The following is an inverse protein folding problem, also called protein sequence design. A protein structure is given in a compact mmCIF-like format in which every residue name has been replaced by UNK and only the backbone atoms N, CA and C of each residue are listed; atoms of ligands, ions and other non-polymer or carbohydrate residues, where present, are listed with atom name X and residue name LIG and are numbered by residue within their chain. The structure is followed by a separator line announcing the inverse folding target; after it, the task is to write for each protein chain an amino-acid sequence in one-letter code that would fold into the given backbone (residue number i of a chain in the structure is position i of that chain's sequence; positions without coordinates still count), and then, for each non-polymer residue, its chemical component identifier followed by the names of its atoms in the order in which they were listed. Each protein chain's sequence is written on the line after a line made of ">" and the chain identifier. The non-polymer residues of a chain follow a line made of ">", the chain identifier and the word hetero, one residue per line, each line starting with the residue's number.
data_IF_115195791088
#
_entry.id   IF_115195791088
#
_cell.length_a   1.000
_cell.length_b   1.000
_cell.length_c   1.000
_cell.angle_alpha   90.00
_cell.angle_beta   90.00
_cell.angle_gamma   90.00
#
_symmetry.space_group_name_H-M   'P 1'
#
loop_
_entity.id
_entity.type
_entity.pdbx_description
1 polymer ?
#
# COMPACT_ATOMS: atom_id res chain seq x y z
N UNK A 1 11.91 -23.57 -23.04
CA UNK A 1 10.77 -22.47 -22.54
C UNK A 1 9.50 -22.98 -21.97
N UNK A 2 8.99 -23.28 -20.55
CA UNK A 2 8.13 -24.11 -20.28
C UNK A 2 6.66 -23.49 -19.82
N UNK A 3 6.76 -22.22 -19.76
CA UNK A 3 5.75 -21.32 -19.46
C UNK A 3 5.11 -20.20 -20.50
N UNK A 4 3.66 -19.92 -20.33
CA UNK A 4 3.44 -18.94 -21.86
C UNK A 4 4.10 -17.82 -21.40
N UNK A 5 4.24 -17.02 -20.34
CA UNK A 5 4.26 -15.85 -20.05
C UNK A 5 6.03 -15.75 -20.94
N UNK A 6 6.83 -17.07 -19.94
CA UNK A 6 8.29 -17.02 -20.57
C UNK A 6 8.13 -17.08 -22.00
N UNK A 7 7.39 -17.51 -22.83
CA UNK A 7 7.31 -17.93 -24.49
C UNK A 7 7.30 -16.57 -24.92
N UNK A 8 5.87 -15.84 -24.19
CA UNK A 8 4.98 -14.23 -24.79
C UNK A 8 6.31 -13.29 -24.90
N UNK A 9 7.31 -13.35 -23.60
CA UNK A 9 8.28 -12.51 -23.71
C UNK A 9 9.68 -12.70 -24.30
N UNK A 10 9.79 -14.12 -24.35
CA UNK A 10 11.31 -14.50 -25.66
C UNK A 10 10.73 -13.80 -27.35
N UNK A 11 9.46 -14.34 -27.23
CA UNK A 11 8.70 -13.98 -28.82
C UNK A 11 8.73 -11.91 -28.75
N UNK A 12 8.78 -11.66 -28.11
CA UNK A 12 8.68 -10.04 -27.77
C UNK A 12 9.81 -9.48 -27.79
N UNK A 13 10.97 -9.83 -27.17
CA UNK A 13 12.18 -9.77 -26.97
C UNK A 13 12.99 -9.90 -28.87
N UNK A 14 12.49 -11.16 -29.08
CA UNK A 14 12.61 -11.67 -30.68
C UNK A 14 12.50 -10.53 -31.68
N UNK A 15 11.06 -10.25 -31.65
CA UNK A 15 10.60 -8.98 -32.72
C UNK A 15 11.31 -7.33 -32.39
N UNK A 16 11.73 -7.19 -30.98
CA UNK A 16 12.56 -6.10 -30.52
C UNK A 16 13.61 -6.48 -31.80
N UNK A 17 14.18 -7.29 -31.20
CA UNK A 17 15.64 -7.36 -31.78
C UNK A 17 15.70 -7.81 -33.16
N UNK A 18 14.73 -8.18 -33.92
CA UNK A 18 14.60 -8.26 -35.11
C UNK A 18 14.34 -6.91 -36.39
N UNK A 19 13.63 -5.82 -35.44
CA UNK A 19 13.35 -4.73 -35.83
C UNK A 19 14.76 -3.84 -35.55
N UNK A 20 15.04 -4.32 -34.44
CA UNK A 20 16.46 -3.32 -34.34
C UNK A 20 17.62 -3.55 -35.08
N UNK A 21 17.97 -4.53 -35.36
CA UNK A 21 18.94 -5.34 -36.05
C UNK A 21 18.54 -4.88 -37.91
N UNK A 22 17.67 -4.73 -37.87
CA UNK A 22 16.97 -4.75 -39.73
C UNK A 22 16.97 -6.23 -40.11
N UNK A 23 17.10 -7.22 -39.31
CA UNK A 23 17.31 -8.56 -39.63
C UNK A 23 16.20 -9.05 -40.81
N UNK A 24 16.07 -9.21 -41.94
CA UNK A 24 15.64 -9.66 -43.08
C UNK A 24 15.04 -11.31 -43.42
N UNK A 25 16.39 -12.39 -42.60
CA UNK A 25 16.36 -13.36 -43.43
C UNK A 25 15.10 -14.28 -42.62
N UNK A 26 14.22 -13.76 -41.79
CA UNK A 26 13.85 -14.60 -40.96
C UNK A 26 12.45 -14.34 -40.80
N UNK A 27 11.53 -15.29 -40.33
CA UNK A 27 10.10 -14.78 -40.23
C UNK A 27 9.46 -15.36 -38.69
N UNK A 28 9.16 -14.16 -38.12
CA UNK A 28 8.63 -14.95 -36.45
C UNK A 28 7.03 -15.10 -36.24
N UNK A 29 6.74 -15.28 -37.65
CA UNK A 29 4.87 -15.73 -37.64
C UNK A 29 4.39 -17.00 -37.17
N UNK A 30 5.44 -18.06 -37.11
CA UNK A 30 5.11 -19.40 -35.94
C UNK A 30 5.06 -19.65 -35.22
N UNK A 31 6.19 -18.21 -33.82
CA UNK A 31 5.88 -17.64 -32.80
C UNK A 31 4.53 -17.21 -32.60
N UNK A 32 3.75 -17.77 -32.34
CA UNK A 32 2.64 -17.29 -31.94
C UNK A 32 2.30 -17.32 -30.27
N UNK A 33 3.16 -16.33 -29.54
CA UNK A 33 2.65 -16.41 -28.05
C UNK A 33 1.50 -15.41 -27.95
N UNK A 34 0.49 -15.60 -27.21
CA UNK A 34 -0.90 -14.61 -26.58
C UNK A 34 -0.23 -14.43 -25.19
N UNK A 35 -0.73 -13.21 -25.41
CA UNK A 35 0.00 -12.78 -23.72
C UNK A 35 -0.99 -13.61 -22.79
N UNK A 36 -0.36 -13.86 -21.75
CA UNK A 36 -1.26 -14.82 -20.61
C UNK A 36 -2.30 -14.04 -20.02
N UNK A 37 -3.74 -14.61 -20.32
CA UNK A 37 -4.84 -13.58 -19.46
C UNK A 37 -3.98 -13.61 -18.10
N UNK A 38 -4.06 -12.83 -17.18
CA UNK A 38 -3.67 -12.69 -15.37
C UNK A 38 -4.78 -13.36 -15.04
N UNK A 39 -5.08 -14.32 -14.71
CA UNK A 39 -5.91 -14.93 -13.47
C UNK A 39 -5.98 -13.97 -12.51
N UNK A 40 -7.38 -13.57 -12.17
CA UNK A 40 -7.95 -12.83 -10.57
C UNK A 40 -6.71 -13.56 -9.74
N UNK A 41 -6.37 -13.21 -8.69
CA UNK A 41 -5.90 -13.61 -7.69
C UNK A 41 -6.70 -13.28 -6.52
N UNK A 42 -6.90 -13.99 -5.46
CA UNK A 42 -7.31 -13.61 -4.17
C UNK A 42 -6.78 -12.85 -3.66
N UNK A 43 -7.15 -11.71 -2.89
CA UNK A 43 -6.60 -10.60 -3.05
C UNK A 43 -7.25 -10.76 -1.08
N UNK A 44 -5.83 -10.11 0.01
CA UNK A 44 -6.03 -10.07 1.41
C UNK A 44 -7.16 -9.68 1.55
N UNK A 45 -7.51 -9.90 2.97
CA UNK A 45 -8.52 -8.75 3.48
C UNK A 45 -7.76 -8.02 4.79
N UNK A 46 -8.40 -7.32 4.82
CA UNK A 46 -7.58 -6.18 6.02
C UNK A 46 -7.20 -6.59 7.52
N UNK A 47 -8.29 -8.14 7.51
CA UNK A 47 -8.10 -8.79 8.91
C UNK A 47 -6.99 -9.95 8.42
N UNK A 48 -7.15 -10.41 7.29
CA UNK A 48 -5.54 -11.14 7.27
C UNK A 48 -4.29 -10.66 6.89
N UNK A 49 -4.59 -9.18 6.38
CA UNK A 49 -3.31 -8.50 6.44
C UNK A 49 -3.00 -7.64 8.02
N UNK A 50 -3.54 -7.34 8.78
CA UNK A 50 -3.54 -7.64 10.70
C UNK A 50 -2.89 -8.96 10.69
N UNK A 51 -3.73 -9.83 10.75
CA UNK A 51 -3.38 -11.31 10.89
C UNK A 51 -2.09 -11.85 10.75
N UNK A 52 -1.55 -11.38 9.46
CA UNK A 52 -0.73 -12.42 9.10
C UNK A 52 0.72 -11.28 9.40
N UNK A 53 0.52 -10.20 9.98
CA UNK A 53 1.84 -9.50 10.74
C UNK A 53 2.40 -10.03 11.93
N UNK A 54 1.82 -10.90 12.30
CA UNK A 54 1.95 -11.25 13.95
C UNK A 54 2.72 -12.81 13.11
N UNK A 55 2.77 -13.10 12.07
CA UNK A 55 3.93 -14.64 12.07
C UNK A 55 5.36 -14.08 11.85
N UNK A 56 5.41 -12.73 11.54
CA UNK A 56 6.92 -12.53 12.03
C UNK A 56 7.41 -12.86 13.00
N UNK A 57 6.94 -12.03 13.68
CA UNK A 57 7.30 -12.20 15.52
C UNK A 57 7.26 -13.85 15.78
N UNK A 58 6.06 -14.81 15.58
CA UNK A 58 6.05 -16.01 15.39
C UNK A 58 7.29 -16.97 15.31
N UNK A 59 7.50 -16.31 13.86
CA UNK A 59 9.02 -16.73 13.21
C UNK A 59 9.95 -16.43 14.33
N UNK A 60 10.23 -15.69 15.08
CA UNK A 60 11.26 -15.41 15.68
C UNK A 60 11.50 -16.27 16.96
N UNK A 61 9.99 -16.34 17.19
CA UNK A 61 10.12 -17.37 18.77
C UNK A 61 10.79 -18.63 18.35
N UNK A 62 10.05 -18.86 17.30
CA UNK A 62 9.94 -20.99 16.72
C UNK A 62 11.54 -21.25 16.17
N UNK A 63 12.30 -20.33 15.63
CA UNK A 63 13.49 -19.78 15.30
C UNK A 63 14.66 -20.01 15.85
N UNK A 64 14.38 -19.64 17.09
CA UNK A 64 15.84 -19.04 18.07
C UNK A 64 16.95 -19.91 18.31
N UNK A 65 16.45 -21.49 18.64
CA UNK A 65 17.30 -22.28 18.53
C UNK A 65 18.33 -22.81 17.17
N UNK A 66 17.65 -22.44 16.07
CA UNK A 66 18.71 -23.17 14.95
C UNK A 66 19.16 -22.14 14.27
N UNK A 67 19.57 -20.28 14.06
CA UNK A 67 19.95 -19.48 13.44
C UNK A 67 20.81 -18.83 14.34
N UNK A 68 21.79 -18.23 13.59
CA UNK A 68 22.76 -17.25 13.66
C UNK A 68 22.46 -16.13 14.23
N UNK A 69 22.95 -15.59 15.64
CA UNK A 69 22.57 -14.90 15.93
C UNK A 69 22.39 -13.15 15.05
N UNK A 70 22.90 -13.12 13.88
CA UNK A 70 22.97 -11.85 12.74
C UNK A 70 21.90 -11.81 11.87
N UNK A 71 20.98 -13.38 11.98
CA UNK A 71 19.80 -13.81 11.20
C UNK A 71 19.10 -13.59 12.12
N UNK A 72 18.66 -13.52 13.43
CA UNK A 72 17.62 -13.78 14.09
C UNK A 72 16.84 -12.14 14.01
N UNK A 73 17.49 -10.93 14.31
CA UNK A 73 17.03 -9.61 13.87
C UNK A 73 16.41 -9.42 12.76
N UNK A 74 16.80 -10.17 11.30
CA UNK A 74 16.30 -9.52 10.23
C UNK A 74 15.05 -9.54 10.02
N UNK A 75 13.84 -10.28 10.90
CA UNK A 75 12.43 -10.88 10.95
C UNK A 75 12.01 -9.38 11.12
N UNK A 76 12.76 -8.10 11.92
CA UNK A 76 12.02 -6.99 12.46
C UNK A 76 11.79 -5.52 11.19
N UNK A 77 13.11 -6.00 10.95
CA UNK A 77 13.06 -5.14 9.33
C UNK A 77 12.31 -5.44 7.97
N UNK A 78 11.82 -6.85 8.11
CA UNK A 78 11.18 -7.71 7.23
C UNK A 78 9.33 -7.80 7.69
N UNK A 79 9.35 -7.35 9.45
CA UNK A 79 7.74 -7.38 9.54
C UNK A 79 7.12 -5.58 9.28
N UNK A 80 8.60 -4.51 9.66
CA UNK A 80 8.35 -3.23 9.12
C UNK A 80 8.09 -3.11 7.81
N UNK A 81 8.72 -3.63 6.52
CA UNK A 81 8.66 -3.59 5.32
C UNK A 81 7.14 -4.13 4.62
N UNK A 82 6.54 -5.52 5.57
CA UNK A 82 5.16 -5.64 5.63
C UNK A 82 4.10 -4.68 5.13
N UNK A 83 4.24 -3.79 6.93
CA UNK A 83 3.76 -2.78 7.14
C UNK A 83 3.53 -1.93 6.69
N UNK A 84 4.57 -1.06 5.37
CA UNK A 84 4.60 -0.46 5.12
C UNK A 84 4.31 -0.80 3.46
N UNK A 85 4.73 -2.18 3.05
CA UNK A 85 3.56 -2.29 1.84
C UNK A 85 2.32 -2.67 1.40
N UNK A 86 2.20 -2.55 3.26
CA UNK A 86 0.55 -2.99 3.25
C UNK A 86 -0.39 -1.51 3.57
N UNK A 87 0.63 -0.96 4.15
CA UNK A 87 -0.37 1.02 4.34
C UNK A 87 -0.17 1.48 3.36
N UNK A 88 0.63 1.59 2.32
CA UNK A 88 1.05 2.57 0.89
C UNK A 88 0.93 2.11 0.11
N UNK A 89 0.92 0.51 -0.38
CA UNK A 89 0.68 0.00 -1.60
C UNK A 89 2.29 0.05 -2.45
N UNK A 90 3.40 0.34 -1.96
CA UNK A 90 4.49 0.65 -2.46
C UNK A 90 4.87 -0.67 -2.88
N UNK A 91 6.11 -0.78 -3.96
CA UNK A 91 7.03 -1.81 -4.12
C UNK A 91 8.06 -2.06 -2.83
N UNK A 92 8.47 -3.31 -3.21
CA UNK A 92 9.54 -3.47 -2.47
C UNK A 92 10.70 -2.54 -2.73
N UNK A 93 11.12 -2.26 -3.90
CA UNK A 93 11.89 -1.57 -3.97
C UNK A 93 12.31 -0.14 -3.40
N UNK A 94 10.98 0.86 -3.43
CA UNK A 94 10.61 2.05 -3.09
C UNK A 94 11.04 1.77 -1.87
N UNK A 95 10.82 1.12 -1.18
CA UNK A 95 11.28 1.24 0.42
C UNK A 95 13.57 0.93 0.30
N UNK A 96 13.88 0.18 -0.03
CA UNK A 96 15.12 0.40 -0.27
C UNK A 96 16.09 1.34 -1.43
N UNK A 97 15.41 2.21 -1.76
CA UNK A 97 16.19 2.95 -2.75
C UNK A 97 16.21 4.11 -1.98
N UNK A 98 17.33 4.45 -1.65
CA UNK A 98 17.82 6.04 -0.67
C UNK A 98 16.39 6.50 -0.08
N UNK A 99 16.13 5.76 1.18
CA UNK A 99 14.96 6.18 1.77
C UNK A 99 15.52 7.42 2.62
N UNK A 100 14.45 8.17 2.71
CA UNK A 100 14.78 9.17 3.15
C UNK A 100 14.15 9.38 4.98
N UNK A 101 15.02 8.45 5.44
CA UNK A 101 14.76 8.02 6.98
C UNK A 101 14.34 9.24 7.87
N UNK A 102 15.09 10.67 7.65
CA UNK A 102 15.25 11.44 8.58
C UNK A 102 13.99 12.00 8.41
N UNK A 103 13.32 12.59 7.49
CA UNK A 103 11.93 12.89 6.79
C UNK A 103 10.91 12.54 7.57
N UNK A 104 11.35 10.63 6.95
CA UNK A 104 10.05 9.68 7.66
C UNK A 104 10.21 9.66 9.01
N UNK A 105 10.79 9.97 10.51
CA UNK A 105 10.93 10.39 11.35
C UNK A 105 10.15 11.70 11.54
N UNK A 106 10.66 12.95 10.56
CA UNK A 106 10.41 14.44 11.43
C UNK A 106 8.99 14.30 11.94
N UNK A 107 8.87 15.09 12.94
CA UNK A 107 7.74 15.70 13.28
C UNK A 107 6.75 16.22 12.62
N UNK A 108 7.47 17.23 11.37
CA UNK A 108 6.85 17.83 10.56
C UNK A 108 5.95 17.32 9.52
N UNK A 109 6.51 15.88 9.37
CA UNK A 109 5.54 14.81 8.40
C UNK A 109 4.55 14.30 9.06
N UNK A 110 3.53 15.63 9.55
CA UNK A 110 1.98 15.33 9.98
C UNK A 110 1.13 14.20 9.39
N UNK A 111 0.93 13.89 8.26
CA UNK A 111 0.58 13.29 7.28
C UNK A 111 0.84 11.84 6.99
N UNK A 112 2.31 11.28 7.73
CA UNK A 112 3.13 10.31 7.59
C UNK A 112 3.21 10.01 6.23
N UNK A 113 3.47 11.30 5.24
CA UNK A 113 3.99 10.72 3.99
C UNK A 113 5.56 9.84 3.39
N UNK A 114 5.70 9.13 2.83
CA UNK A 114 6.38 7.82 2.54
C UNK A 114 6.81 8.84 1.36
N UNK A 115 8.49 9.64 1.06
CA UNK A 115 8.97 9.66 0.12
C UNK A 115 9.25 8.59 -1.09
N UNK A 116 9.20 8.69 -1.74
CA UNK A 116 9.67 7.34 -2.96
C UNK A 116 10.82 8.05 -3.86
N UNK A 117 11.88 8.14 -3.76
CA UNK A 117 13.23 8.67 -4.87
C UNK A 117 12.69 8.15 -5.97
N UNK A 118 13.31 9.48 -6.67
CA UNK A 118 13.11 9.76 -8.07
C UNK A 118 13.94 8.45 -9.00
N UNK A 119 15.09 7.42 -8.35
CA UNK A 119 15.64 6.32 -9.01
C UNK A 119 14.89 4.97 -9.26
N UNK A 120 13.64 5.38 -8.55
CA UNK A 120 12.51 4.55 -8.71
C UNK A 120 11.93 4.49 -10.47
N UNK A 121 11.28 2.75 -10.78
CA UNK A 121 10.59 3.02 -11.80
C UNK A 121 9.84 3.71 -12.20
N UNK A 122 8.50 4.48 -11.04
CA UNK A 122 7.82 5.98 -11.00
C UNK A 122 8.38 6.82 -10.72
N UNK A 123 9.42 6.95 -10.73
CA UNK A 123 10.36 8.86 -10.37
C UNK A 123 9.64 9.21 -8.66
N UNK A 124 9.98 10.12 -8.57
CA UNK A 124 9.80 10.76 -7.58
C UNK A 124 7.65 10.71 -7.31
N UNK A 125 7.62 10.52 -6.07
CA UNK A 125 6.21 10.95 -5.30
C UNK A 125 6.43 10.64 -4.04
N UNK A 126 5.15 11.34 -3.23
CA UNK A 126 4.91 11.43 -2.15
C UNK A 126 4.03 10.20 -1.84
N UNK A 127 4.02 9.55 -0.91
CA UNK A 127 2.84 8.09 -0.80
C UNK A 127 1.86 8.32 0.60
N UNK A 128 1.03 8.30 0.37
CA UNK A 128 0.21 8.69 1.51
C UNK A 128 -0.34 7.07 2.31
N UNK A 129 -0.91 7.48 3.44
CA UNK A 129 -0.97 6.06 4.03
C UNK A 129 -2.77 6.07 3.62
N UNK A 130 -3.36 4.77 3.53
CA UNK A 130 -4.56 4.41 2.83
C UNK A 130 -5.31 4.41 4.29
N UNK A 131 -4.66 3.81 5.50
CA UNK A 131 -5.15 3.77 6.97
C UNK A 131 -4.12 4.47 7.41
N UNK A 132 -4.37 5.38 8.18
CA UNK A 132 -3.28 6.47 8.84
C UNK A 132 -2.95 5.82 10.44
N UNK A 133 -4.12 5.04 10.88
CA UNK A 133 -3.97 4.51 11.72
C UNK A 133 -2.99 3.10 11.87
N UNK A 134 -2.77 3.00 10.60
CA UNK A 134 -2.02 1.38 10.77
C UNK A 134 -0.56 2.12 10.10
N UNK A 135 0.14 3.33 10.35
CA UNK A 135 1.21 3.66 10.81
C UNK A 135 1.77 3.25 12.26
N UNK A 136 0.37 3.51 13.31
CA UNK A 136 0.86 3.29 14.42
C UNK A 136 0.48 1.70 14.61
N UNK A 137 -0.40 1.02 13.96
CA UNK A 137 -0.61 -0.65 14.11
C UNK A 137 0.61 -1.68 13.50
N UNK A 138 1.40 -0.89 12.64
CA UNK A 138 2.26 -1.98 12.59
C UNK A 138 3.60 -0.89 12.79
N UNK A 139 3.36 0.05 13.80
CA UNK A 139 4.54 0.54 13.94
C UNK A 139 6.12 0.85 13.71
N UNK A 140 5.39 1.61 12.06
CA UNK A 140 6.19 1.77 11.53
C UNK A 140 6.81 3.06 11.63
N UNK A 141 6.99 3.32 12.49
CA UNK A 141 8.16 4.43 13.13
C UNK A 141 9.04 4.12 14.22
N UNK A 142 9.24 2.88 14.14
CA UNK A 142 9.89 2.24 14.64
C UNK A 142 11.72 2.54 14.70
N UNK A 143 12.36 2.99 15.53
CA UNK A 143 14.06 3.41 14.94
C UNK A 143 14.45 1.99 14.89
N UNK A 144 14.57 0.82 15.49
CA UNK A 144 14.89 0.06 15.80
C UNK A 144 15.03 -0.67 14.13
N UNK A 145 13.52 -0.56 14.31
CA UNK A 145 13.38 -1.19 12.63
C UNK A 145 14.05 -0.51 11.37
N UNK A 146 13.86 0.74 11.63
CA UNK A 146 14.72 2.00 10.17
C UNK A 146 16.08 1.80 10.40
N UNK A 147 16.78 1.70 11.71
CA UNK A 147 18.28 1.84 11.56
C UNK A 147 18.79 0.48 10.96
N UNK A 148 18.31 -1.15 11.22
CA UNK A 148 18.38 -2.33 10.54
C UNK A 148 18.10 -1.65 9.02
N UNK A 149 16.97 -1.29 8.45
CA UNK A 149 16.46 -0.96 6.63
C UNK A 149 17.92 -0.06 6.70
N UNK A 150 18.22 0.94 7.17
CA UNK A 150 19.54 2.10 6.73
C UNK A 150 20.85 1.14 7.00
N UNK A 151 21.02 0.18 7.33
CA UNK A 151 22.20 -0.59 7.58
C UNK A 151 22.68 -1.19 6.34
N UNK A 152 20.92 -1.89 5.74
CA UNK A 152 21.10 -2.52 4.54
C UNK A 152 21.12 -1.75 3.60
N UNK A 153 20.61 -0.59 3.02
CA UNK A 153 20.12 0.66 2.02
C UNK A 153 21.54 1.32 2.21
N UNK A 154 22.92 1.58 3.07
CA UNK A 154 24.15 2.26 2.81
C UNK A 154 25.04 1.90 1.71
N UNK A 155 24.86 0.40 1.37
CA UNK A 155 26.00 0.15 0.48
C UNK A 155 25.54 -0.27 -0.72
N UNK A 156 24.14 -0.05 -1.12
CA UNK A 156 23.16 -1.02 -2.00
C UNK A 156 22.58 -0.22 -2.83
N UNK A 157 23.55 0.47 -4.37
CA UNK A 157 22.78 1.29 -5.55
C UNK A 157 23.25 0.39 -6.72
N UNK A 158 23.51 -0.82 -6.68
CA UNK A 158 23.48 -1.98 -8.03
C UNK A 158 21.75 -2.41 -8.46
N UNK A 159 22.60 -2.64 -9.78
CA UNK A 159 20.76 -2.91 -10.34
C UNK A 159 20.71 -4.84 -9.37
N UNK A 160 21.67 -5.10 -9.42
CA UNK A 160 21.57 -6.58 -8.58
C UNK A 160 21.08 -6.80 -7.12
N UNK A 161 21.74 -5.87 -6.67
CA UNK A 161 21.35 -5.84 -5.31
C UNK A 161 19.88 -5.32 -5.05
N UNK A 162 18.69 -4.40 -5.97
CA UNK A 162 17.40 -4.63 -6.20
C UNK A 162 16.80 -5.51 -6.36
N UNK A 163 17.34 -6.10 -7.51
CA UNK A 163 16.70 -7.60 -7.81
C UNK A 163 17.12 -8.62 -6.27
N UNK A 164 17.95 -8.09 -5.83
CA UNK A 164 17.99 -9.30 -4.56
C UNK A 164 16.93 -8.78 -3.62
N UNK A 165 16.75 -7.81 -3.53
CA UNK A 165 15.80 -6.97 -2.56
C UNK A 165 14.50 -7.66 -2.80
N UNK A 166 14.10 -7.75 -4.14
CA UNK A 166 12.84 -8.30 -4.21
C UNK A 166 12.65 -9.80 -4.29
N UNK A 167 13.49 -10.51 -4.26
CA UNK A 167 13.78 -12.02 -4.00
C UNK A 167 13.31 -11.98 -2.65
N UNK A 168 14.23 -11.35 -1.92
CA UNK A 168 14.36 -11.17 -0.25
C UNK A 168 13.01 -11.16 0.34
N UNK A 169 12.52 -10.11 -0.51
CA UNK A 169 11.26 -10.11 0.09
C UNK A 169 9.82 -10.71 0.15
N UNK A 170 9.71 -11.69 -1.03
CA UNK A 170 9.14 -12.77 -1.73
C UNK A 170 9.61 -14.03 -0.57
N UNK A 171 10.73 -13.88 -0.33
CA UNK A 171 11.33 -15.44 -0.02
C UNK A 171 11.00 -15.55 1.52
N UNK A 172 10.95 -13.88 2.43
CA UNK A 172 10.01 -13.75 3.84
C UNK A 172 9.12 -13.96 3.83
N UNK A 173 7.85 -13.89 3.04
CA UNK A 173 7.06 -13.87 3.05
C UNK A 173 6.22 -15.54 3.16
N UNK A 174 7.26 -16.40 1.98
CA UNK A 174 7.24 -17.47 2.02
C UNK A 174 7.41 -17.94 3.28
N UNK A 175 8.47 -17.46 3.65
CA UNK A 175 9.90 -18.32 5.42
C UNK A 175 8.45 -18.22 6.23
N UNK A 176 8.06 -17.22 6.60
CA UNK A 176 6.67 -17.12 8.08
C UNK A 176 5.17 -17.25 7.53
N UNK A 177 5.20 -18.09 6.29
CA UNK A 177 4.24 -18.30 5.92
C UNK A 177 2.85 -17.79 5.13
N UNK A 178 2.96 -16.37 4.96
CA UNK A 178 2.25 -15.25 4.38
C UNK A 178 1.76 -16.08 3.31
N UNK A 179 0.71 -16.46 3.26
CA UNK A 179 -0.11 -17.27 2.12
C UNK A 179 -0.41 -16.17 0.79
N UNK A 180 0.16 -14.78 0.87
CA UNK A 180 0.29 -14.14 -0.30
C UNK A 180 1.34 -13.61 -0.44
N UNK A 181 1.25 -12.42 -1.77
CA UNK A 181 3.08 -12.32 -2.19
C UNK A 181 2.47 -10.46 -1.77
N UNK A 182 4.02 -9.89 -1.34
CA UNK A 182 4.17 -8.44 -1.54
C UNK A 182 3.42 -7.63 -2.64
N UNK A 183 3.31 -8.12 -3.88
CA UNK A 183 2.43 -7.50 -4.51
C UNK A 183 0.81 -7.69 -4.15
N UNK A 184 0.52 -8.81 -3.61
CA UNK A 184 -0.85 -8.45 -3.52
C UNK A 184 -1.11 -7.48 -2.40
N UNK A 185 -0.53 -7.37 -2.19
CA UNK A 185 -0.59 -6.62 -0.79
C UNK A 185 -0.80 -5.04 -1.55
N UNK A 186 -0.33 -4.63 -2.18
CA UNK A 186 -0.25 -3.35 -3.49
C UNK A 186 -1.58 -3.55 -4.18
N UNK A 187 -1.90 -4.62 -4.62
CA UNK A 187 -3.48 -4.77 -5.29
C UNK A 187 -4.43 -5.03 -4.25
N UNK A 188 -4.71 -5.40 -3.14
CA UNK A 188 -5.07 -4.94 -1.58
C UNK A 188 -5.16 -3.57 -1.46
N UNK A 189 -4.63 -2.71 -1.52
CA UNK A 189 -4.15 -0.76 -1.25
C UNK A 189 -5.25 -0.51 -2.29
N UNK A 190 -4.84 -0.93 -3.80
CA UNK A 190 -5.61 -0.15 -4.67
C UNK A 190 -7.02 -0.37 -4.56
N UNK A 191 -7.82 -1.77 -4.68
CA UNK A 191 -8.73 -2.26 -4.58
C UNK A 191 -9.34 -1.39 -3.06
N UNK A 192 -8.79 -1.32 -2.14
CA UNK A 192 -9.35 -0.92 -0.56
C UNK A 192 -9.78 0.99 -0.79
N UNK A 193 -8.76 1.38 -1.89
CA UNK A 193 -8.63 3.03 -2.43
C UNK A 193 -9.97 3.19 -2.68
N UNK A 194 -10.35 1.64 -3.60
CA UNK A 194 -11.37 1.96 -4.65
C UNK A 194 -12.80 1.84 -3.84
N UNK A 195 -12.76 1.04 -3.06
CA UNK A 195 -14.21 0.67 -2.35
C UNK A 195 -14.42 2.09 -1.47
N UNK A 196 -12.96 2.28 -1.02
CA UNK A 196 -13.15 3.55 0.33
C UNK A 196 -13.82 5.41 -1.05
N UNK A 197 -13.79 5.13 -1.66
CA UNK A 197 -13.96 6.08 -3.49
C UNK A 197 -13.07 7.03 -3.08
N UNK A 198 -11.81 6.90 -2.75
CA UNK A 198 -10.87 7.38 -3.55
C UNK A 198 -10.79 7.69 -4.82
N UNK A 199 -10.90 9.10 -5.62
CA UNK A 199 -10.96 9.12 -6.95
C UNK A 199 -9.50 8.67 -7.40
N UNK A 200 -10.05 7.62 -9.03
CA UNK A 200 -8.73 6.86 -9.59
C UNK A 200 -7.38 7.83 -9.51
N UNK A 201 -7.46 8.89 -9.84
CA UNK A 201 -6.19 9.84 -10.38
C UNK A 201 -5.38 9.44 -9.20
N UNK A 202 -6.02 9.95 -7.88
CA UNK A 202 -5.16 9.99 -6.38
C UNK A 202 -4.61 9.08 -6.03
N UNK A 203 -5.70 7.64 -6.36
CA UNK A 203 -5.17 6.67 -6.29
C UNK A 203 -3.77 6.19 -6.84
N UNK A 204 -3.64 6.24 -8.51
CA UNK A 204 -3.12 5.83 -9.53
C UNK A 204 -1.64 7.14 -8.85
N UNK A 205 -1.96 7.86 -8.34
CA UNK A 205 -0.67 9.06 -8.32
C UNK A 205 0.41 8.32 -6.71
N UNK A 206 -0.71 8.25 -6.08
CA UNK A 206 -0.43 7.42 -4.62
C UNK A 206 0.49 6.24 -5.37
N UNK A 207 0.11 5.21 -6.04
CA UNK A 207 0.79 4.19 -6.64
C UNK A 207 1.93 3.93 -7.63
N UNK A 208 1.80 5.43 -7.90
CA UNK A 208 3.36 5.39 -9.20
C UNK A 208 2.38 5.13 -10.36
N UNK A 209 1.87 5.04 -10.62
CA UNK A 209 1.12 5.19 -12.51
C UNK A 209 0.03 5.23 -13.28
N UNK A 210 -0.12 5.42 -14.40
CA UNK A 210 -1.10 6.34 -14.90
C UNK A 210 -2.28 5.41 -14.63
N UNK A 211 -3.56 6.71 -14.94
CA UNK A 211 -4.85 5.81 -14.66
C UNK A 211 -5.38 4.94 -15.69
N UNK A 212 -4.60 4.95 -16.56
CA UNK A 212 -5.01 4.23 -17.48
C UNK A 212 -4.69 2.52 -16.97
N UNK A 213 -3.20 2.40 -16.75
CA UNK A 213 -2.71 1.70 -16.15
C UNK A 213 -3.33 0.80 -14.98
N UNK A 214 -3.80 2.31 -14.04
CA UNK A 214 -5.34 1.84 -12.97
C UNK A 214 -6.08 1.33 -13.20
N UNK A 215 -6.25 1.74 -13.97
CA UNK A 215 -7.76 1.80 -14.31
C UNK A 215 -7.96 -0.36 -15.03
N UNK A 216 -7.06 -0.46 -15.92
CA UNK A 216 -6.84 -1.94 -16.48
C UNK A 216 -6.62 -2.78 -15.59
N UNK A 217 -5.29 -2.76 -14.72
CA UNK A 217 -5.39 -3.59 -13.81
C UNK A 217 -6.71 -3.97 -12.56
N UNK A 218 -7.53 -2.55 -12.51
CA UNK A 218 -8.28 -2.59 -11.25
C UNK A 218 -9.52 -3.54 -11.76
N UNK A 219 -10.07 -2.99 -13.06
CA UNK A 219 -11.44 -3.25 -13.77
C UNK A 219 -11.31 -4.80 -13.87
N UNK A 220 -10.61 -5.74 -13.84
CA UNK A 220 -10.75 -6.73 -13.77
C UNK A 220 -11.20 -7.32 -12.12
N UNK A 221 -11.28 -6.59 -10.94
CA UNK A 221 -11.43 -7.05 -9.79
C UNK A 221 -12.96 -6.59 -9.68
N UNK A 222 -13.79 -5.60 -10.56
CA UNK A 222 -14.92 -5.48 -10.36
C UNK A 222 -15.95 -5.98 -10.81
N UNK A 223 -16.25 -6.77 -9.68
CA UNK A 223 -16.83 -8.17 -10.19
C UNK A 223 -18.50 -7.01 -9.78
N UNK A 224 -19.70 -7.60 -10.47
CA UNK A 224 -21.06 -7.04 -10.29
C UNK A 224 -21.49 -6.32 -8.81
N UNK A 225 -20.86 -7.87 -7.87
CA UNK A 225 -21.09 -7.52 -6.90
C UNK A 225 -20.16 -6.51 -6.36
N UNK A 226 -19.11 -6.20 -6.33
CA UNK A 226 -17.93 -5.04 -5.42
C UNK A 226 -18.81 -3.83 -6.07
N UNK A 227 -19.48 -3.80 -7.13
CA UNK A 227 -20.01 -2.36 -7.93
C UNK A 227 -21.12 -2.23 -7.25
N UNK A 228 -22.05 -3.63 -6.70
CA UNK A 228 -23.03 -3.35 -5.72
C UNK A 228 -22.92 -3.00 -4.42
N UNK A 229 -21.33 -3.24 -3.61
CA UNK A 229 -21.22 -2.59 -2.36
C UNK A 229 -20.90 -1.49 -2.17
N UNK A 230 -19.86 -1.18 -3.18
CA UNK A 230 -19.54 0.48 -3.69
C UNK A 230 -20.62 1.61 -3.35
N UNK A 231 -21.53 0.83 -4.63
CA UNK A 231 -22.81 1.51 -4.54
C UNK A 231 -23.97 1.87 -3.74
N UNK A 232 -23.88 0.35 -2.63
CA UNK A 232 -24.82 0.93 -1.04
C UNK A 232 -23.48 1.71 -0.21
N UNK A 233 -22.65 1.44 -0.01
CA UNK A 233 -21.86 2.06 1.03
C UNK A 233 -21.88 3.45 0.43
N UNK A 234 -21.69 4.26 -0.76
CA UNK A 234 -21.86 5.63 -1.37
C UNK A 234 -23.39 5.78 -0.71
N UNK A 235 -24.35 5.61 -1.08
CA UNK A 235 -25.63 5.82 -0.53
C UNK A 235 -25.55 6.02 0.74
N UNK A 236 -25.39 4.64 1.90
CA UNK A 236 -25.80 4.59 3.10
C UNK A 236 -24.50 5.64 4.09
N UNK A 237 -23.22 5.98 3.27
CA UNK A 237 -22.90 7.61 3.63
C UNK A 237 -23.43 8.52 3.64
N UNK A 238 -24.36 8.82 2.77
CA UNK A 238 -24.89 10.07 2.33
C UNK A 238 -25.77 10.47 2.98
N UNK A 239 -26.58 9.40 3.48
CA UNK A 239 -27.64 8.75 4.44
C UNK A 239 -27.31 8.90 5.76
N UNK A 240 -25.83 8.82 6.67
CA UNK A 240 -25.34 8.95 7.89
C UNK A 240 -25.07 10.61 7.55
N UNK A 241 -24.22 10.72 6.40
CA UNK A 241 -23.96 12.67 6.82
C UNK A 241 -25.12 13.38 6.68
N UNK A 242 -26.06 13.20 6.01
CA UNK A 242 -27.59 14.11 6.21
C UNK A 242 -27.75 13.53 7.83
N UNK A 243 -27.74 12.65 8.46
CA UNK A 243 -28.68 12.48 9.69
C UNK A 243 -26.97 12.87 10.77
N UNK A 244 -26.06 12.90 10.32
CA UNK A 244 -25.12 13.88 11.27
C UNK A 244 -25.40 15.86 10.93
N UNK A 245 -25.87 15.84 10.11
CA UNK A 245 -25.48 17.36 9.59
C UNK A 245 -27.21 17.84 10.53
N UNK A 246 -28.38 16.87 10.38
CA UNK A 246 -29.18 17.24 11.38
C UNK A 246 -29.52 17.22 12.59
N UNK A 247 -28.36 16.51 12.98
CA UNK A 247 -28.44 16.37 14.83
C UNK A 247 -27.31 17.71 15.02
N UNK A 248 -26.49 17.55 14.23
CA UNK A 248 -25.56 18.77 14.67
C UNK A 248 -26.41 20.48 14.33
N UNK A 249 -27.01 20.29 13.55
CA UNK A 249 -27.78 21.28 13.55
C UNK A 249 -28.67 21.56 15.02
N UNK A 250 -29.41 20.58 15.48
CA UNK A 250 -30.08 20.45 16.28
C UNK A 250 -29.74 20.51 17.79
N UNK A 251 -28.33 20.11 18.15
CA UNK A 251 -27.48 20.31 18.73
C UNK A 251 -27.01 21.63 19.42
N UNK A 252 -26.69 22.30 17.77
CA UNK A 252 -26.87 23.73 17.88
C UNK A 252 -27.53 24.62 18.41
N UNK A 253 -28.73 24.69 18.08
CA UNK A 253 -30.07 24.83 18.62
C UNK A 253 -30.48 25.00 20.06
N UNK A 254 -29.89 23.61 20.56
CA UNK A 254 -30.02 23.52 21.71
C UNK A 254 -29.14 24.24 22.88
N UNK A 255 -27.50 23.98 22.13
CA UNK A 255 -26.82 24.76 22.89
C UNK A 255 -26.74 26.84 22.47
N UNK A 256 -27.59 27.67 22.00
CA UNK A 256 -27.90 28.28 21.65
C UNK A 256 -29.18 28.72 22.46
N UNK A 257 -30.30 28.13 22.70
CA UNK A 257 -31.11 27.83 23.61
C UNK A 257 -30.38 28.07 25.01
N UNK A 258 -29.57 26.96 25.91
CA UNK A 258 -29.26 26.89 26.69
C UNK A 258 -28.13 28.62 27.08
N UNK A 259 -27.63 28.77 26.29
CA UNK A 259 -26.53 29.77 26.65
C UNK A 259 -27.57 30.98 26.46
N UNK A 260 -28.50 31.25 26.09
CA UNK A 260 -29.69 32.23 26.28
C UNK A 260 -30.33 31.74 27.52
N UNK A 261 -30.77 30.99 27.89
CA UNK A 261 -31.46 30.53 29.42
C UNK A 261 -30.23 31.09 30.31
N UNK A 262 -29.02 30.64 30.07
CA UNK A 262 -28.07 30.68 31.03
C UNK A 262 -27.96 32.72 31.55
N UNK A 263 -27.89 33.11 30.21
CA UNK A 263 -27.83 34.94 30.73
C UNK A 263 -28.86 35.34 31.00
N UNK A 264 -30.15 34.86 30.85
CA UNK A 264 -31.31 35.38 31.49
C UNK A 264 -31.02 35.46 33.35
N UNK A 265 -30.87 33.79 33.80
CA UNK A 265 -30.24 33.81 34.63
C UNK A 265 -29.64 34.27 35.62
N UNK A 266 -28.07 34.76 34.90
CA UNK A 266 -27.25 35.31 35.54
C UNK A 266 -27.77 37.36 35.79
N UNK A 267 -28.46 37.56 34.19
CA UNK A 267 -29.02 38.74 34.40
C UNK A 267 -30.20 38.99 36.01
N UNK A 268 -30.88 37.77 36.34
CA UNK A 268 -31.91 38.29 37.20
C UNK A 268 -31.15 37.90 38.91
N UNK A 269 -30.11 37.18 38.80
CA UNK A 269 -29.68 37.26 39.96
C UNK A 269 -28.93 38.49 40.46
N UNK A 270 -27.98 39.03 39.26
CA UNK A 270 -27.39 40.61 39.32
C UNK A 270 -28.69 41.63 39.75
N UNK A 271 -30.12 41.81 39.47
CA UNK A 271 -31.13 42.07 39.42
C UNK A 271 -31.64 42.36 40.85
N UNK A 272 -31.64 40.86 41.91
CA UNK A 272 -31.75 40.60 42.64
C UNK A 272 -31.02 41.31 44.27
N UNK A 273 -29.69 41.48 43.59
CA UNK A 273 -29.12 41.95 44.89
C UNK A 273 -28.99 43.28 44.94
#
# INVERSE_FOLDING_TARGET
>A
LTGDSAKYSAVKSLKVLKSTLNLTGFTLEHFKATQPKSQARDIPSDEDIIKYQESFHHYSLTRSLTIKKSCLDSWKMWEWVYGMLATYGLRPRELFVNPEIDWWLSPENKDNTWKVHPDTKTGYREALPLHPEWVYLFDLKNVEYLELLKAQTDDRTSFTDINTIRVNCSSWFRRVNVPFTPYDLRHAWAIRAHMMGIPIKAAADNLGHSVEIHTEIYQKWFSLENRRKVIKQAVDRKDDMDALKDENARLRAEVEYLRQALARHQISEILST
#
